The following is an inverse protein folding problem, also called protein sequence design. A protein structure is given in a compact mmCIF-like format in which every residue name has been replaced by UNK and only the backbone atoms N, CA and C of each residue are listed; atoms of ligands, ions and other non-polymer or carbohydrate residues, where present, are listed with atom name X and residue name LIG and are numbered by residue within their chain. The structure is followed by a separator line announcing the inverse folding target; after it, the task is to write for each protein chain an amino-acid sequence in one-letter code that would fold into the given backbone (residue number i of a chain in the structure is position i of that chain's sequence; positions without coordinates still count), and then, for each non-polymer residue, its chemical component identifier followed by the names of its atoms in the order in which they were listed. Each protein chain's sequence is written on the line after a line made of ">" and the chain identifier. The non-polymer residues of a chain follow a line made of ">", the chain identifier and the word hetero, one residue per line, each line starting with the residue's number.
data_IF_110853244664
#
_entry.id   IF_110853244664
#
_cell.length_a   1.000
_cell.length_b   1.000
_cell.length_c   1.000
_cell.angle_alpha   90.00
_cell.angle_beta   90.00
_cell.angle_gamma   90.00
#
_symmetry.space_group_name_H-M   'P 1'
#
loop_
_entity.id
_entity.type
_entity.pdbx_description
1 polymer ?
#
# COMPACT_ATOMS: atom_id res chain seq x y z
N UNK A 1 -21.59 17.11 -10.32
CA UNK A 1 -21.84 17.22 -8.43
C UNK A 1 -22.28 15.97 -8.69
N UNK A 2 -21.56 14.80 -7.90
CA UNK A 2 -22.18 13.50 -7.41
C UNK A 2 -23.33 13.38 -6.39
N UNK A 3 -24.68 13.32 -7.19
CA UNK A 3 -25.58 13.23 -6.31
C UNK A 3 -26.16 12.43 -5.05
N UNK A 4 -24.99 11.31 -4.70
CA UNK A 4 -25.24 10.06 -4.01
C UNK A 4 -24.08 9.73 -3.19
N UNK A 5 -24.61 9.62 -1.56
CA UNK A 5 -23.64 9.26 -1.25
C UNK A 5 -23.19 7.81 -1.32
N UNK A 6 -22.17 7.39 -1.56
CA UNK A 6 -21.45 6.11 -1.70
C UNK A 6 -20.51 5.27 -0.34
N UNK A 7 -20.86 4.58 0.31
CA UNK A 7 -19.51 4.36 1.16
C UNK A 7 -18.84 3.89 1.05
N UNK A 8 -18.67 3.18 -0.34
CA UNK A 8 -17.28 2.83 -1.10
C UNK A 8 -16.27 3.78 -1.11
N UNK A 9 -16.25 5.00 -1.06
CA UNK A 9 -15.19 6.42 -1.06
C UNK A 9 -14.54 5.84 0.15
N UNK A 10 -15.16 6.02 1.50
CA UNK A 10 -14.60 6.08 2.88
C UNK A 10 -14.32 4.75 3.30
N UNK A 11 -15.20 3.95 3.06
CA UNK A 11 -14.56 2.52 3.01
C UNK A 11 -13.11 1.96 2.39
N UNK A 12 -13.34 2.60 1.56
CA UNK A 12 -11.84 2.47 0.42
C UNK A 12 -11.09 2.95 0.93
N UNK A 13 -10.95 4.61 1.75
CA UNK A 13 -10.13 4.74 2.23
C UNK A 13 -9.52 4.46 3.81
N UNK A 14 -10.39 3.52 4.37
CA UNK A 14 -9.79 3.00 5.87
C UNK A 14 -9.19 1.78 5.20
N UNK A 15 -9.67 1.21 4.18
CA UNK A 15 -9.03 -0.13 3.84
C UNK A 15 -7.58 -0.06 3.02
N UNK A 16 -7.68 1.62 2.19
CA UNK A 16 -6.23 1.69 1.98
C UNK A 16 -5.49 2.20 3.58
N UNK A 17 -5.81 2.95 4.43
CA UNK A 17 -4.62 3.49 5.74
C UNK A 17 -5.01 1.84 6.00
N UNK A 18 -5.69 1.00 6.34
CA UNK A 18 -5.23 -0.47 7.12
C UNK A 18 -4.41 -0.82 6.34
N UNK A 19 -4.44 -1.16 4.94
CA UNK A 19 -3.47 -1.91 4.25
C UNK A 19 -1.89 -1.28 4.39
N UNK A 20 -1.95 -0.25 4.13
CA UNK A 20 -1.10 1.04 4.49
C UNK A 20 -0.32 0.27 5.58
N UNK A 21 -0.68 1.05 6.70
CA UNK A 21 -0.52 0.16 8.49
C UNK A 21 -0.15 -1.26 8.59
N UNK A 22 -0.43 -2.13 7.84
CA UNK A 22 0.17 -3.48 7.77
C UNK A 22 1.46 -3.66 7.28
N UNK A 23 1.60 -3.07 5.99
CA UNK A 23 2.25 -3.10 4.69
C UNK A 23 3.88 -2.54 5.93
N UNK A 24 3.61 -1.37 6.56
CA UNK A 24 4.58 -0.70 7.10
C UNK A 24 4.83 -1.66 8.39
N UNK A 25 3.93 -2.07 9.56
CA UNK A 25 4.39 -3.15 10.33
C UNK A 25 5.22 -3.87 9.65
N UNK A 26 5.03 -5.06 8.48
CA UNK A 26 5.38 -6.21 7.91
C UNK A 26 7.09 -5.26 7.85
N UNK A 27 7.16 -4.23 7.42
CA UNK A 27 8.40 -3.76 6.59
C UNK A 27 9.37 -3.50 7.83
N UNK A 28 8.65 -2.80 8.95
CA UNK A 28 9.38 -3.12 10.44
C UNK A 28 9.69 -3.91 10.80
N UNK A 29 8.75 -5.06 11.05
CA UNK A 29 9.38 -6.42 10.85
C UNK A 29 10.69 -6.97 10.47
N UNK A 30 10.58 -7.14 9.28
CA UNK A 30 11.48 -7.16 8.58
C UNK A 30 13.11 -6.34 8.78
N UNK A 31 12.70 -5.06 9.05
CA UNK A 31 13.98 -4.09 9.23
C UNK A 31 15.07 -4.56 10.60
N UNK A 32 14.64 -5.45 10.93
CA UNK A 32 16.52 -5.83 11.69
C UNK A 32 17.24 -7.28 10.74
N UNK A 33 16.51 -7.72 10.23
CA UNK A 33 16.79 -8.52 9.44
C UNK A 33 18.03 -8.00 8.07
N UNK A 34 17.52 -6.82 7.55
CA UNK A 34 18.01 -6.10 6.63
C UNK A 34 18.98 -5.26 7.54
N UNK A 35 18.94 -5.13 8.28
CA UNK A 35 20.17 -4.32 8.69
C UNK A 35 20.77 -5.08 9.29
N UNK A 36 20.71 -6.42 8.89
CA UNK A 36 22.12 -7.15 9.02
C UNK A 36 23.09 -7.38 7.55
N UNK A 37 22.40 -6.49 6.79
CA UNK A 37 22.99 -6.92 4.98
C UNK A 37 24.07 -5.56 4.47
N UNK A 38 24.64 -5.24 3.72
CA UNK A 38 25.68 -4.49 3.49
C UNK A 38 24.55 -3.46 2.45
N UNK A 39 25.28 -1.92 3.58
CA UNK A 39 24.33 -0.84 2.94
C UNK A 39 23.77 -0.89 1.51
N UNK A 40 24.67 -1.58 0.03
CA UNK A 40 24.12 -1.34 -1.17
C UNK A 40 22.89 -2.17 -1.19
N UNK A 41 23.05 -3.37 -0.69
CA UNK A 41 21.98 -4.55 -0.55
C UNK A 41 21.07 -4.41 0.00
N UNK A 42 20.90 -3.09 1.13
CA UNK A 42 20.20 -2.58 2.27
C UNK A 42 19.26 -1.61 1.35
N UNK A 43 20.07 -0.92 0.53
CA UNK A 43 19.74 0.43 -0.20
C UNK A 43 18.38 -0.12 -1.08
N UNK A 44 18.45 -1.36 -2.14
CA UNK A 44 18.78 -1.89 -3.15
C UNK A 44 16.89 -2.49 -2.74
N UNK A 45 16.64 -3.09 -1.69
CA UNK A 45 15.90 -3.66 -0.65
C UNK A 45 14.89 -2.93 -0.05
N UNK A 46 15.30 -1.77 0.40
CA UNK A 46 14.17 -0.55 0.76
C UNK A 46 13.82 0.10 -0.33
N UNK A 47 14.53 0.23 -1.75
CA UNK A 47 13.59 0.91 -2.73
C UNK A 47 12.61 0.01 -3.44
N UNK A 48 13.12 -1.26 -3.43
CA UNK A 48 11.47 -2.45 -4.29
C UNK A 48 10.94 -2.17 -3.15
N UNK A 49 10.89 -2.26 -1.99
CA UNK A 49 9.91 -2.11 -0.42
C UNK A 49 8.96 -1.02 -1.00
N UNK A 50 9.81 -0.22 -1.61
CA UNK A 50 9.31 1.28 -1.18
C UNK A 50 8.46 1.49 -2.86
N UNK A 51 8.54 0.98 -3.63
CA UNK A 51 7.80 0.80 -4.66
C UNK A 51 6.51 -0.80 -5.00
N UNK A 52 7.12 -1.58 -4.10
CA UNK A 52 5.98 -3.02 -4.19
C UNK A 52 4.70 -2.44 -3.77
N UNK A 53 4.63 -1.53 -2.92
CA UNK A 53 2.98 -1.32 -2.39
C UNK A 53 2.36 -0.29 -3.28
N UNK A 54 2.61 0.29 -4.45
CA UNK A 54 1.68 0.81 -5.58
C UNK A 54 1.53 -0.11 -6.63
N UNK A 55 1.94 -1.48 -6.26
CA UNK A 55 1.29 -2.81 -7.51
C UNK A 55 -0.39 -2.78 -6.97
N UNK A 56 -0.84 -3.13 -5.59
CA UNK A 56 -2.39 -2.84 -5.54
C UNK A 56 -3.24 -2.14 -5.63
N UNK A 57 -2.38 -0.46 -5.42
CA UNK A 57 -2.70 0.45 -5.13
C UNK A 57 -3.84 1.01 -6.30
N UNK A 58 -2.61 0.72 -7.84
CA UNK A 58 -3.65 1.12 -8.90
C UNK A 58 -4.85 0.54 -9.04
N UNK A 59 -5.13 -1.05 -8.45
CA UNK A 59 -6.16 -1.31 -8.90
C UNK A 59 -7.18 -1.39 -8.05
N UNK A 60 -7.00 -0.70 -6.54
CA UNK A 60 -7.75 -0.26 -5.24
C UNK A 60 -8.06 0.87 -5.36
N UNK A 61 -7.25 1.98 -6.15
CA UNK A 61 -8.11 2.88 -6.93
C UNK A 61 -9.34 3.12 -7.62
N UNK A 62 -8.92 2.18 -8.76
CA UNK A 62 -9.79 1.95 -9.82
C UNK A 62 -11.08 1.30 -9.15
N UNK A 63 -11.05 0.36 -8.38
CA UNK A 63 -12.12 -0.53 -7.84
C UNK A 63 -13.11 0.88 -6.41
N UNK A 64 -12.30 1.80 -5.79
CA UNK A 64 -12.83 2.56 -5.21
C UNK A 64 -13.84 3.98 -6.11
N UNK A 65 -13.01 4.51 -7.32
CA UNK A 65 -14.03 5.03 -8.19
C UNK A 65 -14.97 4.46 -9.09
N UNK A 66 -14.89 3.07 -9.25
CA UNK A 66 -15.89 2.90 -10.29
C UNK A 66 -16.72 1.06 -9.75
N UNK A 67 -16.42 0.79 -8.46
CA UNK A 67 -16.90 -0.34 -8.01
C UNK A 67 -16.49 -1.47 -8.72
N UNK A 68 -15.93 -1.58 -10.06
CA UNK A 68 -14.85 -2.57 -10.85
C UNK A 68 -13.65 -2.91 -10.50
N UNK A 69 -13.17 -4.04 -10.21
CA UNK A 69 -11.85 -4.28 -10.15
C UNK A 69 -11.06 -4.71 -11.34
N UNK A 70 -11.05 -3.48 -12.55
CA UNK A 70 -10.20 -3.37 -13.36
C UNK A 70 -11.47 -3.55 -14.55
#
# INVERSE_FOLDING_TARGET
>A
MRRKPTLRIPLGILGLLAFLTIYALAVMMLSPWIGALPVLVQTVVYIVLGIAWLLPLRRFLIWMETGRWG
#
